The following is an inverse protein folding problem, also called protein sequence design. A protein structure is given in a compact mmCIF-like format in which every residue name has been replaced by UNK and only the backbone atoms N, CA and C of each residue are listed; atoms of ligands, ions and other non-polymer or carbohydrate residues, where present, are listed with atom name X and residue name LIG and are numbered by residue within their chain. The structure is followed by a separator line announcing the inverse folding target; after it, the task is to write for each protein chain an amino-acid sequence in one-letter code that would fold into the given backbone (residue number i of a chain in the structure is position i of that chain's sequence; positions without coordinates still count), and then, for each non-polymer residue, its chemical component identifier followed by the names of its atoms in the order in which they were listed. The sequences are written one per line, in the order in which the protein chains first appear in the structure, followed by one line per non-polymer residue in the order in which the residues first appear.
data_IF_801159863208
#
_entry.id   IF_801159863208
#
_cell.length_a   1.000
_cell.length_b   1.000
_cell.length_c   1.000
_cell.angle_alpha   90.00
_cell.angle_beta   90.00
_cell.angle_gamma   90.00
#
_symmetry.space_group_name_H-M   'P 1'
#
loop_
_entity.id
_entity.type
_entity.pdbx_description
1 polymer ?
#
# COMPACT_ATOMS: atom_id res chain seq x y z
N UNK A 1 24.17 6.11 16.81
CA UNK A 1 23.32 5.91 17.73
C UNK A 1 22.71 4.52 17.65
N UNK A 2 22.96 3.22 18.51
CA UNK A 2 23.16 2.01 18.80
C UNK A 2 21.88 1.71 19.35
N UNK A 3 20.62 1.42 18.40
CA UNK A 3 19.36 1.33 18.53
C UNK A 3 19.44 -0.40 19.68
N UNK A 4 19.61 0.23 21.26
CA UNK A 4 19.64 -0.71 21.90
C UNK A 4 18.31 -1.47 21.93
N UNK A 5 18.10 -2.88 21.75
CA UNK A 5 17.39 -3.64 21.44
C UNK A 5 16.80 -4.36 23.15
N UNK A 6 15.87 -3.53 23.42
CA UNK A 6 15.56 -3.63 25.13
C UNK A 6 14.56 -4.99 24.89
N UNK A 7 14.41 -5.95 23.73
CA UNK A 7 13.46 -7.18 23.97
C UNK A 7 14.75 -8.03 24.63
N UNK A 8 16.00 -8.16 24.05
CA UNK A 8 16.92 -8.50 24.69
C UNK A 8 17.92 -8.71 26.04
N UNK A 9 17.04 -7.61 26.68
CA UNK A 9 17.59 -7.10 28.14
C UNK A 9 17.48 -8.84 29.40
N UNK A 10 18.84 -8.64 29.61
CA UNK A 10 18.17 -9.76 30.79
C UNK A 10 17.39 -8.82 32.11
N UNK A 11 16.48 -8.71 32.69
CA UNK A 11 15.72 -8.37 33.71
C UNK A 11 16.49 -8.74 34.91
N UNK A 12 17.26 -9.90 35.28
CA UNK A 12 17.87 -9.61 36.40
C UNK A 12 19.14 -9.00 36.70
N UNK A 13 19.96 -8.78 35.22
CA UNK A 13 21.10 -7.91 35.38
C UNK A 13 20.82 -6.62 35.32
N UNK A 14 19.46 -6.27 35.48
CA UNK A 14 18.55 -4.61 35.28
C UNK A 14 18.28 -4.33 36.54
N UNK A 15 18.14 -5.31 37.54
CA UNK A 15 17.50 -5.09 38.85
C UNK A 15 19.21 -4.88 39.58
N UNK A 16 19.82 -5.47 39.18
CA UNK A 16 21.13 -5.47 39.70
C UNK A 16 22.01 -4.37 39.49
N UNK A 17 22.14 -4.04 38.76
CA UNK A 17 23.06 -2.90 37.75
C UNK A 17 22.50 -1.79 38.20
N UNK A 18 21.19 -0.95 38.10
CA UNK A 18 20.65 -0.03 38.02
C UNK A 18 19.51 -0.08 39.37
N UNK A 19 19.41 1.42 39.71
CA UNK A 19 18.30 1.70 40.33
C UNK A 19 17.40 2.14 40.35
N UNK A 20 16.10 1.97 41.16
CA UNK A 20 14.71 2.07 40.42
C UNK A 20 14.65 3.35 39.58
N UNK A 21 14.89 4.52 39.98
CA UNK A 21 15.09 5.79 39.00
C UNK A 21 15.29 5.02 37.79
N UNK A 22 16.53 4.52 37.22
CA UNK A 22 16.65 4.37 36.05
C UNK A 22 16.25 3.40 35.37
N UNK A 23 15.95 2.05 36.00
CA UNK A 23 14.57 1.64 35.46
C UNK A 23 13.25 1.95 35.27
N UNK A 24 12.69 2.80 36.58
CA UNK A 24 11.61 3.49 35.36
C UNK A 24 12.18 4.36 34.30
N UNK A 25 12.97 4.70 33.95
CA UNK A 25 13.42 5.88 33.42
C UNK A 25 13.65 4.74 31.65
N UNK A 26 14.16 3.90 32.21
CA UNK A 26 14.18 2.75 31.20
C UNK A 26 13.00 2.25 30.20
N UNK A 27 11.72 1.96 31.34
CA UNK A 27 10.14 2.03 31.23
C UNK A 27 10.20 2.81 30.49
N UNK A 28 10.12 4.15 30.79
CA UNK A 28 9.35 5.14 29.71
C UNK A 28 10.19 5.10 28.21
N UNK A 29 11.82 4.97 28.50
CA UNK A 29 12.03 4.77 27.06
C UNK A 29 11.23 3.36 25.94
N UNK A 30 11.26 2.64 27.13
CA UNK A 30 10.75 1.27 25.91
C UNK A 30 9.04 1.37 25.52
N UNK A 31 8.31 2.19 26.16
CA UNK A 31 7.04 2.91 26.00
C UNK A 31 7.18 3.60 24.65
N UNK A 32 7.69 4.61 24.79
CA UNK A 32 7.86 5.36 24.40
C UNK A 32 7.90 4.93 22.49
N UNK A 33 8.87 3.68 22.64
CA UNK A 33 9.73 3.04 21.62
C UNK A 33 8.32 2.54 20.88
N UNK A 34 7.86 1.78 21.74
CA UNK A 34 6.62 0.65 21.41
C UNK A 34 5.36 1.53 20.57
N UNK A 35 5.18 2.36 21.04
CA UNK A 35 3.97 3.23 20.85
C UNK A 35 4.75 4.11 19.89
N UNK A 36 5.48 4.28 19.55
CA UNK A 36 6.35 5.12 18.05
C UNK A 36 6.11 3.86 16.92
N UNK A 37 6.82 2.70 17.38
CA UNK A 37 6.48 1.59 16.17
C UNK A 37 5.14 0.97 15.98
N UNK A 38 4.49 1.37 16.70
CA UNK A 38 2.94 0.89 16.58
C UNK A 38 2.34 2.23 15.44
N UNK A 39 2.35 3.17 15.62
CA UNK A 39 2.31 4.37 14.69
C UNK A 39 2.75 4.32 13.99
N UNK A 40 4.13 3.94 13.34
CA UNK A 40 4.74 3.48 11.93
C UNK A 40 4.26 2.44 11.55
N UNK A 41 4.20 1.77 12.26
CA UNK A 41 3.44 0.48 11.44
C UNK A 41 2.03 0.56 10.83
N UNK A 42 1.68 1.30 11.33
CA UNK A 42 -0.17 1.83 11.28
C UNK A 42 0.06 2.43 9.50
N UNK A 43 0.93 3.12 9.76
CA UNK A 43 1.22 4.56 9.09
C UNK A 43 1.82 3.45 7.42
N UNK A 44 2.42 2.81 7.61
CA UNK A 44 3.01 2.01 6.42
C UNK A 44 2.16 0.77 5.92
N UNK A 45 1.32 0.45 6.74
CA UNK A 45 0.49 -0.63 6.43
C UNK A 45 -1.01 0.24 5.84
N UNK A 46 -1.06 1.26 6.05
CA UNK A 46 -2.22 2.08 5.82
C UNK A 46 -1.81 2.82 4.50
N UNK A 47 -0.53 2.86 4.37
CA UNK A 47 -0.19 3.68 2.76
C UNK A 47 -0.14 2.34 2.18
N UNK A 48 0.86 1.06 2.17
CA UNK A 48 0.40 0.08 1.21
C UNK A 48 -0.88 -0.73 1.07
N UNK A 49 -1.88 -0.23 1.91
CA UNK A 49 -3.53 -0.88 1.58
C UNK A 49 -3.98 0.49 0.68
N UNK A 50 -3.78 1.63 0.73
CA UNK A 50 -4.49 2.79 -0.13
C UNK A 50 -3.60 2.44 -1.60
N UNK A 51 -2.06 2.40 -1.94
CA UNK A 51 -1.10 1.98 -3.00
C UNK A 51 -2.34 0.74 -3.61
N UNK A 52 -2.46 -0.83 -3.30
CA UNK A 52 -3.11 -1.73 -3.63
C UNK A 52 -4.42 -0.84 -3.98
N UNK A 53 -5.26 -0.57 -3.43
CA UNK A 53 -6.22 0.32 -4.03
C UNK A 53 -6.42 1.11 -5.23
N UNK A 54 -5.21 1.67 -4.72
CA UNK A 54 -4.74 2.54 -6.30
C UNK A 54 -5.08 2.14 -7.13
N UNK A 55 -4.06 0.88 -7.28
CA UNK A 55 -3.66 0.21 -8.21
C UNK A 55 -4.53 -0.85 -9.11
N UNK A 56 -5.46 -1.21 -8.42
CA UNK A 56 -6.92 -1.80 -8.64
C UNK A 56 -7.66 -0.71 -9.51
N UNK A 57 -7.46 0.36 -8.56
CA UNK A 57 -8.58 1.18 -9.62
C UNK A 57 -7.63 1.35 -10.76
N UNK A 58 -6.46 1.68 -11.47
CA UNK A 58 -5.93 1.83 -12.37
C UNK A 58 -6.33 0.83 -13.03
N UNK A 59 -6.15 -0.54 -12.70
CA UNK A 59 -6.97 -1.55 -13.55
C UNK A 59 -7.89 -1.82 -14.24
N UNK A 60 -8.80 -0.60 -12.78
CA UNK A 60 -10.21 -1.16 -13.79
C UNK A 60 -10.36 0.16 -14.66
N UNK A 61 -9.97 1.31 -14.52
CA UNK A 61 -10.30 2.12 -15.81
C UNK A 61 -9.32 1.65 -17.12
N UNK A 62 -8.14 0.89 -16.58
CA UNK A 62 -7.20 -0.03 -17.99
C UNK A 62 -8.80 -1.35 -18.95
N UNK A 63 -9.02 -1.65 -17.67
CA UNK A 63 -10.47 -2.51 -18.42
C UNK A 63 -11.21 -1.37 -19.35
N UNK A 64 -11.76 -0.63 -19.00
CA UNK A 64 -13.08 0.39 -19.59
C UNK A 64 -12.30 0.89 -20.39
N UNK A 65 -11.17 1.82 -20.68
CA UNK A 65 -10.66 1.89 -21.50
C UNK A 65 -10.22 1.04 -23.10
N UNK A 66 -9.93 -0.41 -22.85
CA UNK A 66 -9.79 -1.38 -23.69
C UNK A 66 -11.27 -2.01 -23.90
N UNK A 67 -11.73 -1.57 -23.16
CA UNK A 67 -13.70 -1.90 -23.52
C UNK A 67 -14.30 -0.91 -25.05
N UNK A 68 -13.89 0.63 -24.12
CA UNK A 68 -13.96 1.44 -24.90
C UNK A 68 -13.53 1.38 -26.78
N UNK A 69 -12.47 0.90 -26.74
CA UNK A 69 -11.19 0.97 -27.91
C UNK A 69 -11.93 -0.17 -28.88
N UNK A 70 -12.43 -1.22 -28.31
CA UNK A 70 -13.12 -2.42 -28.59
C UNK A 70 -14.73 -2.04 -29.18
N UNK A 71 -15.16 -1.32 -29.08
CA UNK A 71 -16.69 -0.99 -28.88
C UNK A 71 -16.18 -0.07 -30.57
N UNK A 72 -15.57 0.80 -30.13
CA UNK A 72 -14.63 1.98 -31.31
C UNK A 72 -14.44 0.96 -32.63
N UNK A 73 -13.58 -0.14 -32.63
CA UNK A 73 -13.26 -0.81 -33.98
C UNK A 73 -14.57 -1.83 -34.71
N UNK A 74 -15.56 -2.34 -33.46
CA UNK A 74 -16.52 -2.92 -33.95
C UNK A 74 -17.08 -1.47 -34.62
N UNK A 75 -17.70 -0.45 -34.54
CA UNK A 75 -18.45 0.34 -34.91
C UNK A 75 -17.59 1.20 -36.32
N UNK A 76 -16.15 1.45 -36.71
CA UNK A 76 -15.91 1.00 -37.42
C UNK A 76 -15.73 -0.11 -38.23
N UNK A 77 -15.54 -1.20 -38.10
CA UNK A 77 -16.23 -2.43 -38.95
C UNK A 77 -17.79 -2.27 -39.69
N UNK A 78 -18.24 -2.07 -38.64
CA UNK A 78 -19.89 -1.90 -39.31
C UNK A 78 -20.09 -0.53 -40.42
N UNK A 79 -19.39 0.13 -39.83
CA UNK A 79 -19.45 1.49 -40.84
C UNK A 79 -19.13 1.27 -42.29
N UNK A 80 -17.77 0.18 -42.00
CA UNK A 80 -16.58 -0.01 -43.53
C UNK A 80 -18.07 -1.05 -44.53
N UNK A 81 -18.05 -2.01 -43.80
CA UNK A 81 -19.21 -3.46 -44.44
C UNK A 81 -21.01 -2.47 -45.11
N UNK A 82 -21.22 -1.04 -44.52
CA UNK A 82 -22.30 -0.50 -44.89
C UNK A 82 -21.68 0.25 -46.08
N UNK A 83 -20.50 0.70 -46.29
CA UNK A 83 -20.06 1.37 -47.39
C UNK A 83 -20.01 0.64 -48.72
N UNK A 84 -18.89 -0.63 -47.94
CA UNK A 84 -19.03 -1.81 -49.27
C UNK A 84 -20.67 -2.01 -49.86
N UNK A 85 -21.27 -2.43 -48.80
CA UNK A 85 -23.08 -2.14 -49.47
C UNK A 85 -23.24 -1.47 -50.16
N UNK A 86 -23.16 -0.49 -50.35
CA UNK A 86 -23.70 1.00 -51.16
C UNK A 86 -22.91 1.02 -52.24
N UNK A 87 -21.18 0.69 -52.65
CA UNK A 87 -20.63 0.45 -53.84
C UNK A 87 -20.86 -0.68 -54.60
N UNK A 88 -21.96 -2.06 -53.96
CA UNK A 88 -22.37 -3.19 -55.10
C UNK A 88 -23.64 -2.48 -55.57
N UNK A 89 -24.49 -1.44 -55.34
CA UNK A 89 -25.58 -0.83 -55.51
C UNK A 89 -25.44 0.45 -56.70
N UNK A 90 -24.75 0.18 -57.11
CA UNK A 90 -23.95 1.89 -57.97
C UNK A 90 -23.41 1.38 -59.49
#
# INVERSE_FOLDING_TARGET
MTTTNYLDLDINKLFEEYTIKEIEAIQKKIQHESDRKKIELRTLVGERYRDLILAADTIRKMKITSEHVISRIIDIENKFGELQKISYWI
#
